data_IF_857707945634
#
_entry.id   IF_857707945634
#
_cell.length_a   1.000
_cell.length_b   1.000
_cell.length_c   1.000
_cell.angle_alpha   90.00
_cell.angle_beta   90.00
_cell.angle_gamma   90.00
#
_symmetry.space_group_name_H-M   'P 1'
#
loop_
_entity.id
_entity.type
_entity.pdbx_description
1 polymer ?
#
# COMPACT_ATOMS: atom_id res chain seq x y z
N UNK A 1 19.35 -16.17 0.33
CA UNK A 1 17.88 -16.00 0.92
C UNK A 1 16.83 -15.72 0.20
N UNK A 2 16.45 -14.74 -0.52
CA UNK A 2 15.17 -14.85 -1.10
C UNK A 2 14.51 -15.89 -1.52
N UNK A 3 15.59 -17.00 -2.14
CA UNK A 3 14.88 -18.93 -2.24
C UNK A 3 14.83 -19.12 -1.02
N UNK A 4 15.06 -19.00 0.06
CA UNK A 4 14.83 -19.76 1.06
C UNK A 4 13.62 -19.27 1.82
N UNK A 5 13.74 -17.72 1.87
CA UNK A 5 12.11 -17.05 1.89
C UNK A 5 10.92 -17.41 1.39
N UNK A 6 11.34 -17.62 0.21
CA UNK A 6 10.19 -18.05 -0.67
C UNK A 6 9.85 -19.20 -0.47
N UNK A 7 10.83 -20.38 -0.57
CA UNK A 7 10.55 -21.52 -0.08
C UNK A 7 9.58 -21.82 1.25
N UNK A 8 9.76 -21.00 2.24
CA UNK A 8 9.69 -21.27 3.26
C UNK A 8 8.04 -20.37 4.02
N UNK A 9 7.95 -19.42 3.33
CA UNK A 9 6.70 -18.54 2.90
C UNK A 9 5.99 -20.08 1.77
N UNK A 10 5.79 -20.61 0.72
CA UNK A 10 4.80 -21.68 -0.02
C UNK A 10 4.92 -23.06 0.97
N UNK A 11 5.94 -23.49 1.97
CA UNK A 11 5.29 -24.22 3.01
C UNK A 11 4.58 -23.64 3.73
N UNK A 12 5.08 -22.75 4.71
CA UNK A 12 3.83 -22.49 5.48
C UNK A 12 2.60 -21.64 5.01
N UNK A 13 2.50 -21.40 4.01
CA UNK A 13 1.31 -21.18 3.00
C UNK A 13 0.60 -22.78 2.71
N UNK A 14 1.27 -23.68 2.37
CA UNK A 14 0.18 -24.76 2.11
C UNK A 14 -0.11 -25.29 3.26
N UNK A 15 1.05 -25.13 4.72
CA UNK A 15 0.60 -25.45 5.78
C UNK A 15 -0.91 -24.85 6.25
N UNK A 16 -0.45 -23.70 6.42
CA UNK A 16 -1.42 -22.85 7.04
C UNK A 16 -3.09 -23.00 5.98
N UNK A 17 -3.07 -23.18 4.71
CA UNK A 17 -4.45 -23.35 3.81
C UNK A 17 -4.64 -24.77 4.43
N UNK A 18 -4.13 -25.90 4.69
CA UNK A 18 -4.28 -27.28 4.95
C UNK A 18 -5.09 -27.04 6.46
N UNK A 19 -4.34 -26.40 7.72
CA UNK A 19 -4.75 -26.17 8.57
C UNK A 19 -6.11 -24.97 9.05
N UNK A 20 -6.23 -24.36 8.43
CA UNK A 20 -7.13 -22.68 8.62
C UNK A 20 -7.75 -22.66 7.17
N UNK A 21 -7.86 -23.43 6.00
CA UNK A 21 -8.50 -23.20 5.05
C UNK A 21 -7.70 -22.17 3.76
N UNK A 22 -8.00 -22.28 2.17
CA UNK A 22 -7.29 -22.27 1.59
C UNK A 22 -7.46 -20.65 1.41
N UNK A 23 -8.33 -19.46 2.18
CA UNK A 23 -8.46 -18.78 2.24
C UNK A 23 -7.26 -17.60 2.83
N UNK A 24 -6.90 -18.24 4.14
CA UNK A 24 -5.71 -17.76 5.13
C UNK A 24 -4.56 -18.11 4.55
N UNK A 25 -4.14 -19.37 3.91
CA UNK A 25 -2.94 -19.77 3.11
C UNK A 25 -2.34 -19.12 2.13
N UNK A 26 -3.49 -18.86 1.29
CA UNK A 26 -3.38 -17.94 0.15
C UNK A 26 -2.16 -16.89 -0.09
N UNK A 27 -2.14 -15.89 0.71
CA UNK A 27 -1.50 -15.04 1.02
C UNK A 27 0.29 -15.12 0.82
N UNK A 28 0.29 -16.63 1.37
CA UNK A 28 1.48 -17.14 1.93
C UNK A 28 2.43 -17.87 0.55
N UNK A 29 1.06 -18.52 0.18
CA UNK A 29 1.20 -19.13 -1.15
C UNK A 29 1.75 -18.06 -2.54
N UNK A 30 0.99 -17.20 -2.44
CA UNK A 30 1.25 -15.92 -3.07
C UNK A 30 2.21 -15.23 -3.27
N UNK A 31 3.08 -15.09 -2.13
CA UNK A 31 4.01 -14.35 -1.56
C UNK A 31 5.30 -14.85 -1.93
N UNK A 32 4.79 -16.59 -1.83
CA UNK A 32 6.39 -17.31 -1.67
C UNK A 32 6.68 -17.58 -3.31
N UNK A 33 5.51 -17.81 -3.70
CA UNK A 33 5.53 -17.87 -5.65
C UNK A 33 5.99 -16.41 -5.70
N UNK A 34 5.68 -15.63 -5.08
CA UNK A 34 6.73 -14.03 -5.91
C UNK A 34 7.88 -14.20 -5.22
N UNK A 35 8.33 -14.47 -4.45
CA UNK A 35 9.93 -14.41 -4.23
C UNK A 35 10.79 -15.38 -4.89
N UNK A 36 9.98 -16.72 -5.76
CA UNK A 36 11.23 -16.99 -6.14
C UNK A 36 10.59 -16.95 -7.32
N UNK A 37 9.48 -16.34 -8.42
CA UNK A 37 10.11 -15.52 -9.50
C UNK A 37 10.96 -14.38 -9.35
N UNK A 38 11.07 -13.52 -8.35
CA UNK A 38 12.32 -12.46 -7.96
C UNK A 38 13.42 -13.10 -8.25
N UNK A 39 13.64 -14.44 -7.52
CA UNK A 39 14.63 -15.00 -7.44
C UNK A 39 15.52 -15.34 -9.21
N UNK A 40 14.44 -15.92 -9.67
CA UNK A 40 14.84 -16.10 -11.06
C UNK A 40 14.91 -15.38 -11.81
N UNK A 41 14.32 -14.33 -12.01
CA UNK A 41 14.71 -12.98 -12.55
C UNK A 41 16.04 -12.70 -12.54
N UNK A 42 16.47 -12.82 -10.82
CA UNK A 42 17.75 -11.67 -10.60
C UNK A 42 18.66 -13.04 -10.71
N UNK A 43 18.52 -14.02 -10.77
CA UNK A 43 19.62 -14.97 -11.48
C UNK A 43 20.03 -14.66 -13.36
N UNK A 44 18.90 -14.80 -13.95
CA UNK A 44 18.86 -14.89 -15.45
C UNK A 44 19.40 -13.03 -15.51
N UNK A 45 19.59 -11.99 -14.75
CA UNK A 45 20.18 -11.30 -15.17
C UNK A 45 21.71 -10.52 -15.19
N UNK A 46 22.40 -11.59 -16.15
CA UNK A 46 23.71 -11.50 -15.95
C UNK A 46 23.89 -11.12 -17.68
N UNK A 47 23.01 -10.46 -18.38
CA UNK A 47 22.59 -10.40 -19.66
C UNK A 47 22.81 -8.49 -19.82
N UNK A 48 22.80 -8.02 -20.74
CA UNK A 48 23.00 -6.50 -20.94
C UNK A 48 21.74 -6.24 -21.06
N UNK A 49 21.33 -4.82 -20.34
CA UNK A 49 19.66 -4.51 -19.55
C UNK A 49 18.59 -4.84 -20.24
N UNK A 50 18.13 -6.01 -19.66
CA UNK A 50 16.63 -7.02 -20.38
C UNK A 50 16.02 -6.11 -19.78
N UNK A 51 14.61 -5.52 -20.59
CA UNK A 51 14.09 -4.99 -20.22
C UNK A 51 12.58 -5.71 -19.89
N UNK A 52 12.91 -6.86 -19.70
CA UNK A 52 12.16 -7.78 -18.90
C UNK A 52 11.19 -7.24 -17.80
N UNK A 53 11.87 -6.92 -16.75
CA UNK A 53 11.74 -6.89 -15.10
C UNK A 53 10.97 -4.88 -15.37
N UNK A 54 11.18 -4.31 -16.11
CA UNK A 54 10.32 -3.03 -16.74
C UNK A 54 9.41 -3.14 -16.92
N UNK A 55 9.26 -4.04 -18.20
CA UNK A 55 7.63 -4.66 -18.38
C UNK A 55 6.74 -5.02 -17.69
N UNK A 56 7.37 -6.17 -17.02
CA UNK A 56 6.54 -7.34 -16.15
C UNK A 56 6.18 -6.49 -14.24
N UNK A 57 7.39 -5.58 -14.10
CA UNK A 57 6.80 -5.07 -13.05
C UNK A 57 5.90 -3.58 -13.24
N UNK A 58 5.44 -2.68 -14.35
CA UNK A 58 5.27 -2.00 -14.99
C UNK A 58 3.61 -2.69 -15.46
N UNK A 59 3.50 -3.97 -15.74
CA UNK A 59 2.02 -4.93 -16.07
C UNK A 59 1.40 -5.15 -14.38
N UNK A 60 2.75 -5.45 -13.72
CA UNK A 60 2.55 -6.12 -12.25
C UNK A 60 0.91 -4.84 -11.56
N UNK A 61 2.18 -3.50 -11.82
CA UNK A 61 1.28 -2.47 -11.12
C UNK A 61 0.11 -1.87 -11.94
N UNK A 62 -0.12 -1.98 -13.44
CA UNK A 62 -0.82 -1.02 -14.39
C UNK A 62 -2.32 -1.74 -14.19
N UNK A 63 -2.12 -3.25 -14.34
CA UNK A 63 -3.07 -3.63 -14.66
C UNK A 63 -4.33 -3.19 -14.06
N UNK A 64 -4.25 -3.99 -12.81
CA UNK A 64 -4.69 -3.69 -11.15
C UNK A 64 -5.50 -1.86 -11.39
N UNK A 65 -4.59 -1.40 -11.56
CA UNK A 65 -4.92 -0.12 -11.16
C UNK A 65 -5.94 0.87 -12.42
N UNK A 66 -5.45 0.34 -13.57
CA UNK A 66 -6.67 0.53 -14.61
C UNK A 66 -7.86 0.00 -14.41
N UNK A 67 -7.85 -1.45 -14.39
CA UNK A 67 -9.29 -2.06 -13.56
C UNK A 67 -10.08 -1.94 -12.47
N UNK A 68 -9.17 -1.44 -11.58
CA UNK A 68 -9.69 -0.41 -10.41
C UNK A 68 -10.64 1.10 -10.83
N UNK A 69 -9.75 1.44 -11.63
CA UNK A 69 -10.46 2.74 -12.23
C UNK A 69 -11.60 2.49 -13.63
N UNK A 70 -11.40 1.63 -14.47
CA UNK A 70 -12.24 0.70 -15.50
C UNK A 70 -13.77 0.87 -14.93
N UNK A 71 -13.64 -0.42 -13.21
CA UNK A 71 -14.49 -1.19 -12.42
C UNK A 71 -15.08 0.54 -12.16
N UNK A 72 -14.58 0.95 -11.68
CA UNK A 72 -15.09 2.29 -10.36
C UNK A 72 -16.19 3.50 -11.64
N UNK A 73 -15.71 3.72 -12.91
CA UNK A 73 -16.14 4.23 -13.97
C UNK A 73 -16.97 3.33 -14.32
N UNK A 74 -17.60 2.10 -14.68
CA UNK A 74 -18.54 1.66 -14.81
C UNK A 74 -19.59 1.50 -13.90
N UNK A 75 -19.10 1.62 -12.39
CA UNK A 75 -20.23 1.22 -11.37
C UNK A 75 -20.29 3.01 -11.32
N UNK A 76 -19.63 4.33 -11.69
CA UNK A 76 -20.63 5.31 -11.50
C UNK A 76 -21.76 5.70 -12.55
N UNK A 77 -20.82 5.63 -13.69
CA UNK A 77 -21.83 5.68 -14.70
C UNK A 77 -22.64 4.85 -15.93
N UNK A 78 -22.00 3.36 -15.19
CA UNK A 78 -23.00 2.39 -16.01
C UNK A 78 -24.19 2.04 -15.69
N UNK A 79 -24.52 1.19 -16.88
CA UNK A 79 -26.03 1.12 -16.53
C UNK A 79 -26.85 0.61 -15.70
N UNK A 80 -27.77 0.96 -14.91
CA UNK A 80 -28.15 0.30 -13.62
C UNK A 80 -28.54 -1.00 -14.10
N UNK A 81 -27.78 -1.73 -13.20
CA UNK A 81 -27.85 -2.96 -13.46
C UNK A 81 -29.10 -4.08 -13.29
N UNK A 82 -29.75 -4.19 -14.54
CA UNK A 82 -30.75 -5.05 -14.61
C UNK A 82 -31.02 -6.82 -13.79
N UNK A 83 -29.52 -6.72 -13.25
CA UNK A 83 -29.28 -8.25 -12.66
C UNK A 83 -29.84 -9.17 -11.38
N UNK A 84 -30.53 -8.46 -11.05
CA UNK A 84 -31.84 -9.01 -9.93
C UNK A 84 -32.89 -9.54 -10.38
N UNK A 85 -33.41 -9.11 -11.71
CA UNK A 85 -34.62 -9.65 -12.03
C UNK A 85 -34.45 -10.76 -13.43
N UNK A 86 -33.29 -11.37 -13.34
CA UNK A 86 -33.75 -12.30 -14.57
C UNK A 86 -33.24 -13.48 -14.59
N UNK A 87 -32.67 -13.87 -12.82
CA UNK A 87 -32.88 -15.19 -12.57
C UNK A 87 -34.30 -15.97 -12.30
N UNK A 88 -35.44 -15.44 -12.06
CA UNK A 88 -36.89 -16.03 -11.40
C UNK A 88 -37.67 -15.95 -12.73
N UNK A 89 -37.30 -15.82 -13.81
CA UNK A 89 -38.15 -16.19 -15.30
C UNK A 89 -37.55 -17.11 -15.99
N UNK A 90 -36.79 -18.57 -15.59
CA UNK A 90 -36.59 -19.54 -16.50
C UNK A 90 -37.15 -20.67 -15.10
N UNK A 91 -38.37 -20.99 -15.71
CA UNK A 91 -39.03 -22.43 -14.97
C UNK A 91 -40.24 -22.17 -15.30
N UNK A 92 -41.22 -22.36 -16.36
CA UNK A 92 -42.43 -23.05 -17.22
C UNK A 92 -42.94 -22.76 -18.05
N UNK A 93 -42.78 -22.36 -18.89
CA UNK A 93 -43.81 -23.66 -19.98
C UNK A 93 -44.95 -22.38 -20.82
N UNK A 94 -44.47 -22.91 -22.09
CA UNK A 94 -45.50 -22.61 -23.12
C UNK A 94 -47.07 -23.06 -23.03
N UNK A 95 -48.03 -21.79 -23.22
CA UNK A 95 -48.94 -21.99 -24.64
C UNK A 95 -49.39 -20.65 -24.27
N UNK A 96 -49.61 -20.23 -25.80
CA UNK A 96 -51.16 -19.38 -26.21
C UNK A 96 -52.36 -18.86 -25.72
N UNK A 97 -52.80 -18.10 -25.91
CA UNK A 97 -54.17 -17.33 -26.69
C UNK A 97 -54.85 -15.91 -25.77
N UNK A 98 -54.65 -14.92 -26.87
CA UNK A 98 -54.98 -13.70 -26.76
C UNK A 98 -56.47 -13.44 -25.70
N UNK A 99 -56.37 -12.76 -24.87
CA UNK A 99 -57.65 -11.30 -25.12
C UNK A 99 -56.75 -10.01 -24.26
N UNK A 100 -57.47 -9.30 -24.80
CA UNK A 100 -57.62 -7.73 -23.70
C UNK A 100 -57.91 -7.70 -22.73
N UNK A 101 -57.49 -7.09 -21.73
CA UNK A 101 -58.37 -6.11 -20.79
C UNK A 101 -57.23 -5.23 -19.70
N UNK A 102 -57.75 -3.90 -19.03
CA UNK A 102 -57.00 -3.15 -18.97
C UNK A 102 -56.32 -3.18 -17.55
N UNK A 103 -55.02 -2.30 -17.54
CA UNK A 103 -53.84 -3.16 -15.98
C UNK A 103 -54.96 -2.20 -14.80
N UNK A 104 -55.48 -2.83 -14.23
CA UNK A 104 -55.56 -2.76 -12.07
C UNK A 104 -54.31 -2.52 -12.05
N UNK A 105 -53.91 -1.63 -11.17
CA UNK A 105 -52.47 -1.18 -10.14
C UNK A 105 -53.21 -1.56 -9.19
N UNK A 106 -52.05 -3.24 -9.45
CA UNK A 106 -51.79 -3.81 -8.35
C UNK A 106 -50.47 -3.46 -7.89
N UNK A 107 -50.01 -3.52 -6.43
CA UNK A 107 -49.00 -2.83 -5.52
C UNK A 107 -47.68 -3.28 -5.92
N UNK A 108 -46.86 -2.68 -6.59
CA UNK A 108 -45.19 -2.98 -6.68
C UNK A 108 -44.57 -3.06 -4.99
N UNK A 109 -44.25 -4.41 -4.92
CA UNK A 109 -44.13 -4.68 -3.44
C UNK A 109 -42.59 -5.40 -3.49
N UNK A 110 -41.98 -5.90 -4.81
CA UNK A 110 -40.50 -6.39 -4.58
C UNK A 110 -39.38 -5.51 -4.57
N UNK A 111 -39.16 -4.24 -5.06
CA UNK A 111 -38.20 -3.41 -5.44
C UNK A 111 -37.79 -2.48 -3.91
N UNK A 112 -39.07 -2.19 -3.34
CA UNK A 112 -38.69 -1.83 -2.18
C UNK A 112 -38.32 -2.17 -0.74
N UNK A 113 -38.72 -3.62 -0.37
CA UNK A 113 -38.31 -4.45 0.42
C UNK A 113 -36.58 -4.69 0.09
N UNK A 114 -36.23 -4.85 -1.14
CA UNK A 114 -34.61 -5.14 -1.34
C UNK A 114 -34.02 -4.02 -1.35
N UNK A 115 -34.49 -2.99 -1.55
CA UNK A 115 -33.74 -1.38 -0.75
C UNK A 115 -33.70 -1.08 0.74
N UNK A 116 -35.22 -1.61 1.29
CA UNK A 116 -35.25 -1.67 2.92
C UNK A 116 -33.79 -2.84 3.34
N UNK A 117 -34.04 -3.78 2.78
CA UNK A 117 -32.72 -4.59 3.36
C UNK A 117 -31.55 -4.08 3.55
N UNK A 118 -31.28 -3.68 2.05
CA UNK A 118 -29.96 -2.85 1.59
C UNK A 118 -29.53 -1.98 2.73
N UNK A 119 -30.40 -1.03 2.87
CA UNK A 119 -30.15 -0.09 3.85
C UNK A 119 -30.18 -0.26 5.15
N UNK A 120 -30.64 -1.17 6.00
CA UNK A 120 -30.66 -1.96 7.01
C UNK A 120 -28.82 -2.38 7.52
N UNK A 121 -28.78 -3.20 6.35
CA UNK A 121 -27.55 -4.38 5.95
C UNK A 121 -26.53 -2.94 6.34
N UNK A 122 -26.13 -2.12 5.51
CA UNK A 122 -25.66 -0.56 5.35
C UNK A 122 -25.88 -0.20 6.75
N UNK A 123 -26.44 0.11 7.25
CA UNK A 123 -26.95 0.66 8.77
C UNK A 123 -25.89 0.04 9.89
N UNK A 124 -26.27 -1.53 9.90
CA UNK A 124 -25.66 -2.95 10.42
C UNK A 124 -24.18 -2.94 10.32
N UNK A 125 -23.58 -2.80 9.40
CA UNK A 125 -22.40 -2.68 9.00
C UNK A 125 -21.68 -1.29 9.34
N UNK A 126 -22.28 -0.04 9.15
CA UNK A 126 -22.11 0.92 9.41
C UNK A 126 -21.71 0.90 11.17
N UNK A 127 -22.76 0.26 12.18
CA UNK A 127 -22.94 0.63 13.23
C UNK A 127 -21.74 -0.21 14.10
N UNK A 128 -21.35 -1.60 13.22
CA UNK A 128 -20.54 -2.20 13.44
C UNK A 128 -19.02 -1.25 13.19
N UNK A 129 -18.66 -0.52 12.42
CA UNK A 129 -17.64 -0.14 11.62
C UNK A 129 -17.30 1.03 13.10
N UNK A 130 -18.49 1.40 13.61
CA UNK A 130 -18.64 2.39 14.37
C UNK A 130 -18.13 1.31 15.67
N UNK A 131 -18.57 0.58 16.22
CA UNK A 131 -18.57 0.35 17.34
C UNK A 131 -16.95 -0.31 17.06
N UNK A 132 -16.16 -1.21 16.27
CA UNK A 132 -14.94 -1.35 15.96
C UNK A 132 -14.08 -0.05 16.06
N UNK A 133 -14.17 0.48 15.59
CA UNK A 133 -13.56 2.29 15.99
C UNK A 133 -13.51 2.51 17.32
N UNK A 134 -14.78 2.66 17.97
CA UNK A 134 -14.78 3.15 19.12
C UNK A 134 -13.62 2.37 20.15
N UNK A 135 -14.22 0.72 19.51
CA UNK A 135 -13.09 0.00 20.70
C UNK A 135 -11.38 0.06 20.39
N UNK A 136 -11.02 0.53 19.31
CA UNK A 136 -9.49 0.75 18.89
C UNK A 136 -9.27 2.11 19.59
N UNK A 137 -10.08 2.87 19.91
CA UNK A 137 -10.07 4.32 20.39
C UNK A 137 -10.13 3.80 21.82
N UNK A 138 -10.71 3.42 22.26
CA UNK A 138 -10.86 2.94 23.83
C UNK A 138 -9.36 2.14 24.06
N UNK A 139 -8.96 1.24 23.48
CA UNK A 139 -8.05 0.07 23.60
C UNK A 139 -6.27 0.70 23.65
N UNK A 140 -6.48 1.46 22.27
CA UNK A 140 -5.22 2.45 21.96
C UNK A 140 -4.72 3.88 22.92
N UNK A 141 -5.97 4.11 23.90
CA UNK A 141 -5.74 5.57 24.40
C UNK A 141 -5.76 5.26 26.12
N UNK A 142 -6.35 3.88 26.58
CA UNK A 142 -6.41 3.64 28.06
C UNK A 142 -6.20 2.47 28.14
N UNK A 143 -5.80 1.41 26.67
CA UNK A 143 -5.37 -0.30 27.46
C UNK A 143 -4.19 -0.28 27.74
N UNK A 144 -3.82 -1.48 28.03
CA UNK A 144 -2.55 -1.78 28.12
C UNK A 144 -2.07 -2.73 26.94
N UNK A 145 -0.75 -2.63 27.01
CA UNK A 145 0.28 -3.24 25.76
C UNK A 145 -0.06 -4.69 25.12
N UNK A 146 -0.84 -5.72 26.28
CA UNK A 146 -0.90 -6.90 26.04
C UNK A 146 -2.15 -6.66 25.58
N UNK A 147 -3.65 -5.72 25.54
CA UNK A 147 -4.90 -5.77 24.67
C UNK A 147 -3.97 -5.08 23.34
N UNK A 148 -3.81 -3.95 23.65
CA UNK A 148 -3.14 -3.32 22.23
C UNK A 148 -2.28 -4.27 21.07
N UNK A 149 -1.42 -5.62 21.41
CA UNK A 149 -1.10 -6.47 20.48
C UNK A 149 -1.97 -7.59 20.05
N UNK A 150 -3.13 -7.66 21.35
CA UNK A 150 -4.10 -8.90 20.70
C UNK A 150 -5.05 -8.09 20.05
N UNK A 151 -5.24 -6.82 20.01
CA UNK A 151 -6.25 -6.37 19.00
C UNK A 151 -5.65 -6.11 17.52
N UNK A 152 -3.93 -5.65 17.47
CA UNK A 152 -3.59 -5.38 16.62
C UNK A 152 -3.47 -7.23 15.84
N UNK A 153 -2.66 -8.05 16.33
CA UNK A 153 -2.92 -9.59 16.04
C UNK A 153 -4.15 -9.66 15.51
N UNK A 154 -5.20 -9.62 15.81
CA UNK A 154 -6.70 -10.20 15.04
C UNK A 154 -6.38 -9.19 13.89
N UNK A 155 -6.61 -8.11 14.37
CA UNK A 155 -7.03 -7.22 12.45
C UNK A 155 -6.23 -7.50 11.72
N UNK A 156 -4.82 -7.90 11.96
CA UNK A 156 -3.76 -8.17 10.70
C UNK A 156 -3.81 -9.30 10.29
N UNK A 157 -4.47 -10.64 11.37
CA UNK A 157 -4.78 -11.70 10.58
C UNK A 157 -5.97 -11.64 10.08
N UNK A 158 -7.08 -10.67 10.57
CA UNK A 158 -8.22 -10.31 9.36
C UNK A 158 -8.13 -9.65 7.97
N UNK A 159 -7.23 -9.24 8.09
CA UNK A 159 -6.42 -8.35 6.88
C UNK A 159 -5.56 -9.12 5.56
N UNK A 160 -5.38 -10.26 6.17
CA UNK A 160 -4.12 -10.43 5.64
C UNK A 160 -4.03 -10.84 3.86
N UNK A 161 -5.67 -11.10 3.49
CA UNK A 161 -6.21 -11.16 2.10
C UNK A 161 -5.52 -9.93 1.48
N UNK A 162 -5.92 -9.06 2.25
CA UNK A 162 -6.27 -7.18 1.23
C UNK A 162 -4.38 -7.07 1.50
N UNK A 163 -3.67 -7.85 2.29
CA UNK A 163 -2.33 -7.22 2.32
C UNK A 163 -1.50 -8.43 1.31
N UNK A 164 -2.48 -8.98 0.71
CA UNK A 164 -1.35 -10.05 -0.49
C UNK A 164 -1.56 -9.23 -1.50
N UNK A 165 -2.70 -8.14 -2.01
CA UNK A 165 -2.74 -7.76 -2.50
C UNK A 165 -1.78 -6.71 -2.89
N UNK A 166 -1.63 -5.99 -2.11
CA UNK A 166 -0.64 -4.91 -1.87
C UNK A 166 0.72 -5.45 -1.92
N UNK A 167 1.08 -6.40 -1.16
CA UNK A 167 2.18 -7.33 -2.05
C UNK A 167 2.99 -7.33 -3.68
N UNK A 168 1.73 -8.29 -4.08
CA UNK A 168 1.75 -7.91 -5.66
C UNK A 168 2.15 -6.31 -6.15
N UNK A 169 1.47 -5.56 -5.69
CA UNK A 169 1.58 -4.17 -6.30
C UNK A 169 2.87 -3.88 -5.88
N UNK A 170 3.21 -3.94 -4.32
CA UNK A 170 4.98 -3.49 -4.32
C UNK A 170 6.01 -4.76 -4.63
N UNK A 171 5.75 -5.68 -5.49
CA UNK A 171 6.56 -6.44 -6.46
C UNK A 171 6.67 -5.86 -7.78
N UNK A 172 5.51 -5.46 -7.99
CA UNK A 172 5.85 -4.35 -9.65
C UNK A 172 6.83 -3.38 -9.66
N UNK A 173 6.72 -2.85 -7.88
CA UNK A 173 8.05 -1.30 -7.64
C UNK A 173 8.94 -2.07 -7.23
N UNK A 174 9.05 -3.01 -6.75
CA UNK A 174 10.41 -3.99 -6.67
C UNK A 174 10.94 -4.50 -7.71
N UNK A 175 10.36 -4.89 -8.90
CA UNK A 175 11.09 -4.89 -10.37
C UNK A 175 11.44 -3.81 -11.00
N UNK A 176 10.67 -2.64 -11.32
CA UNK A 176 10.55 -1.01 -11.58
C UNK A 176 12.47 -0.80 -10.58
N UNK A 177 12.28 -0.41 -9.73
CA UNK A 177 13.65 -0.45 -8.90
C UNK A 177 14.75 -0.60 -9.64
N UNK A 178 14.60 -1.97 -9.25
CA UNK A 178 16.19 -3.11 -9.77
C UNK A 178 16.11 -2.59 -10.84
N UNK A 179 15.46 -2.31 -12.32
CA UNK A 179 15.63 -2.39 -13.90
C UNK A 179 16.41 -0.90 -13.42
N UNK A 180 15.75 0.09 -12.96
CA UNK A 180 16.57 1.40 -12.48
C UNK A 180 17.96 1.34 -12.47
N UNK A 181 18.79 0.55 -11.09
CA UNK A 181 19.77 0.46 -10.54
C UNK A 181 20.62 -0.41 -11.51
N UNK A 182 20.17 -1.58 -12.60
CA UNK A 182 20.51 -2.71 -13.43
C UNK A 182 20.29 -1.73 -14.52
N UNK A 183 19.92 -0.69 -15.25
CA UNK A 183 20.20 0.19 -16.48
C UNK A 183 21.68 1.38 -16.07
N UNK A 184 21.80 1.24 -15.51
CA UNK A 184 22.92 2.40 -14.71
C UNK A 184 22.27 3.69 -14.83
N UNK A 185 20.73 3.60 -15.06
CA UNK A 185 20.74 5.32 -14.82
C UNK A 185 20.67 5.78 -13.62
N UNK A 186 20.47 5.09 -12.27
CA UNK A 186 20.63 5.66 -11.01
C UNK A 186 22.28 6.06 -10.72
N UNK A 187 23.07 4.99 -11.31
CA UNK A 187 24.49 5.10 -10.86
C UNK A 187 25.48 6.18 -11.85
N UNK A 188 24.71 6.46 -13.02
CA UNK A 188 25.62 7.18 -13.42
C UNK A 188 24.35 8.44 -14.40
N UNK A 189 24.14 9.33 -13.04
CA UNK A 189 23.06 10.12 -13.69
C UNK A 189 22.76 11.49 -14.53
N UNK A 190 24.15 11.54 -14.79
CA UNK A 190 24.78 12.78 -15.46
C UNK A 190 24.21 12.36 -17.27
N UNK A 191 24.47 10.82 -16.79
CA UNK A 191 24.43 10.44 -18.68
C UNK A 191 22.89 10.43 -19.67
N UNK A 192 21.86 10.41 -18.18
CA UNK A 192 20.57 10.28 -18.18
C UNK A 192 19.73 11.57 -17.83
N UNK A 193 19.87 12.76 -17.57
CA UNK A 193 19.67 14.35 -17.38
C UNK A 193 18.06 14.31 -18.39
N UNK A 194 18.38 14.50 -19.73
CA UNK A 194 17.25 14.90 -19.98
C UNK A 194 16.47 13.94 -20.11
N UNK A 195 16.35 12.50 -19.58
CA UNK A 195 15.24 11.67 -19.63
C UNK A 195 14.41 11.93 -18.15
N UNK A 196 15.48 12.08 -16.83
CA UNK A 196 14.76 12.65 -15.76
C UNK A 196 14.31 13.90 -15.77
N UNK A 197 14.28 14.93 -16.55
CA UNK A 197 13.92 15.86 -16.57
C UNK A 197 12.30 15.71 -16.72
N UNK A 198 12.19 15.15 -18.12
CA UNK A 198 10.98 14.65 -18.74
C UNK A 198 10.39 13.76 -17.41
N UNK A 199 10.54 13.16 -17.20
CA UNK A 199 10.00 12.26 -16.02
C UNK A 199 10.11 12.92 -14.50
N UNK A 200 10.46 13.73 -14.25
CA UNK A 200 10.32 14.83 -13.45
C UNK A 200 9.10 15.54 -13.94
N UNK A 201 8.98 16.18 -15.15
CA UNK A 201 8.23 17.35 -15.31
C UNK A 201 6.72 16.36 -15.57
N UNK A 202 6.85 15.59 -16.58
CA UNK A 202 5.58 14.39 -16.99
C UNK A 202 4.84 13.84 -15.23
N UNK A 203 6.02 13.14 -14.63
CA UNK A 203 5.51 12.12 -13.62
C UNK A 203 4.54 13.14 -12.70
N UNK A 204 5.31 14.55 -11.86
CA UNK A 204 5.11 15.61 -11.55
C UNK A 204 2.88 16.20 -12.21
N UNK A 205 3.07 16.46 -13.11
CA UNK A 205 1.90 17.14 -13.98
C UNK A 205 1.05 15.98 -14.11
N UNK A 206 1.26 14.68 -14.31
CA UNK A 206 0.50 13.76 -14.46
C UNK A 206 -0.08 12.89 -13.16
N UNK A 207 0.79 12.93 -12.56
CA UNK A 207 0.69 12.10 -11.06
C UNK A 207 0.02 13.07 -9.94
N UNK A 208 0.57 14.30 -10.05
CA UNK A 208 -0.56 15.44 -9.15
C UNK A 208 -1.47 15.49 -9.68
N UNK A 209 -1.90 15.59 -11.34
CA UNK A 209 -3.46 16.22 -11.59
C UNK A 209 -4.46 14.60 -11.10
N UNK A 210 -3.69 13.63 -11.55
CA UNK A 210 -4.48 12.22 -11.29
C UNK A 210 -5.13 12.38 -9.05
N UNK A 211 -4.06 12.89 -8.91
CA UNK A 211 -4.08 12.88 -6.89
C UNK A 211 -5.26 13.83 -6.55
N UNK A 212 -4.85 14.70 -7.68
CA UNK A 212 -6.07 16.24 -7.73
C UNK A 212 -7.35 15.71 -7.59
N UNK A 213 -7.60 15.19 -8.56
CA UNK A 213 -8.96 14.77 -9.60
C UNK A 213 -9.32 13.40 -8.19
N UNK A 214 -8.63 12.72 -8.04
CA UNK A 214 -8.85 11.65 -6.93
C UNK A 214 -9.27 12.43 -5.58
N UNK A 215 -8.79 12.93 -5.07
CA UNK A 215 -8.82 14.07 -3.74
C UNK A 215 -10.59 14.88 -4.00
N UNK A 216 -10.46 15.73 -5.29
CA UNK A 216 -11.77 16.39 -5.69
C UNK A 216 -13.27 15.19 -5.92
N UNK A 217 -12.86 13.88 -5.83
CA UNK A 217 -14.06 13.09 -6.24
C UNK A 217 -14.33 12.24 -4.81
N UNK A 218 -13.27 12.16 -3.70
CA UNK A 218 -13.62 11.83 -2.40
C UNK A 218 -13.69 12.58 -1.59
N UNK A 219 -14.16 14.25 -1.91
CA UNK A 219 -14.23 15.07 -0.98
C UNK A 219 -16.15 15.20 -1.24
N UNK A 220 -16.54 15.56 -2.12
CA UNK A 220 -17.94 15.32 -3.09
C UNK A 220 -18.67 14.56 -1.75
N UNK A 221 -19.46 15.49 -1.23
CA UNK A 221 -20.74 14.78 -0.31
C UNK A 221 -22.05 13.70 -1.01
N UNK A 222 -21.75 12.63 -0.02
CA UNK A 222 -22.28 11.60 -0.63
C UNK A 222 -23.76 12.21 -0.49
N UNK A 223 -24.59 12.62 -1.45
CA UNK A 223 -25.77 12.82 -1.42
C UNK A 223 -26.68 11.14 -1.25
N UNK A 224 -27.15 11.36 0.54
CA UNK A 224 -27.81 10.02 0.35
C UNK A 224 -28.99 9.86 0.36
N UNK A 225 -29.10 10.01 -1.04
CA UNK A 225 -30.59 9.36 -1.75
C UNK A 225 -30.96 9.15 -3.42
N UNK A 226 -29.73 9.00 -4.28
CA UNK A 226 -30.25 8.69 -5.21
C UNK A 226 -29.14 7.50 -6.27
N UNK A 227 -29.48 6.79 -6.16
CA UNK A 227 -28.89 5.61 -7.24
C UNK A 227 -27.51 5.25 -7.28
N UNK A 228 -26.94 6.45 -6.92
CA UNK A 228 -25.07 6.18 -7.34
C UNK A 228 -24.43 5.61 -5.93
N UNK A 229 -24.08 4.07 -6.41
CA UNK A 229 -23.51 3.32 -5.22
C UNK A 229 -22.40 4.35 -4.87
N UNK A 230 -22.39 4.13 -3.38
CA UNK A 230 -21.33 5.13 -3.01
C UNK A 230 -20.01 4.37 -3.12
N UNK A 231 -19.84 2.90 -3.03
CA UNK A 231 -18.64 2.58 -3.65
C UNK A 231 -18.48 2.41 -4.79
N UNK A 232 -18.93 2.88 -5.70
CA UNK A 232 -18.57 3.58 -6.96
C UNK A 232 -17.81 4.53 -7.52
N UNK A 233 -17.61 5.96 -6.56
CA UNK A 233 -16.90 6.68 -6.45
C UNK A 233 -15.77 6.60 -5.52
N UNK A 234 -15.86 5.63 -4.48
CA UNK A 234 -14.44 5.30 -4.17
C UNK A 234 -13.79 4.87 -4.64
N UNK A 235 -14.31 3.56 -5.29
CA UNK A 235 -13.46 2.61 -6.01
C UNK A 235 -12.79 3.82 -7.26
N UNK A 236 -13.44 4.58 -7.91
CA UNK A 236 -13.06 5.83 -8.95
C UNK A 236 -12.23 6.56 -7.96
N UNK A 237 -12.23 7.12 -7.42
CA UNK A 237 -11.03 7.87 -6.45
C UNK A 237 -9.72 7.32 -5.96
N UNK A 238 -10.02 5.87 -5.49
CA UNK A 238 -8.97 5.17 -5.18
C UNK A 238 -8.16 4.23 -6.26
N UNK A 239 -8.84 3.83 -7.57
CA UNK A 239 -7.93 3.89 -8.66
C UNK A 239 -7.73 4.95 -9.06
N UNK A 240 -7.85 6.07 -9.37
CA UNK A 240 -7.36 7.72 -9.82
C UNK A 240 -6.22 7.55 -9.15
N UNK A 241 -6.01 7.32 -7.95
CA UNK A 241 -4.56 7.99 -6.68
C UNK A 241 -4.26 6.64 -6.90
N UNK A 242 -4.20 5.57 -7.16
CA UNK A 242 -2.89 4.52 -7.25
C UNK A 242 -2.50 4.60 -8.75
N UNK A 243 -3.19 5.00 -9.59
CA UNK A 243 -2.68 5.09 -11.05
C UNK A 243 -1.83 6.63 -10.99
N UNK A 244 -2.35 7.44 -10.26
CA UNK A 244 -1.41 8.78 -10.04
C UNK A 244 -0.36 8.22 -9.36
N UNK A 245 0.02 6.88 -8.54
CA UNK A 245 0.90 7.32 -7.24
C UNK A 245 2.28 6.95 -8.18
N UNK A 246 2.39 6.12 -9.01
CA UNK A 246 3.37 5.50 -9.78
C UNK A 246 4.51 6.58 -10.70
N UNK A 247 3.36 7.77 -11.57
CA UNK A 247 4.27 8.59 -11.98
C UNK A 247 4.33 9.40 -10.93
N UNK A 248 3.46 10.06 -10.22
CA UNK A 248 4.06 11.17 -8.89
C UNK A 248 5.11 10.28 -8.13
N UNK A 249 5.61 9.25 -8.09
CA UNK A 249 6.42 8.89 -7.69
C UNK A 249 8.12 8.76 -8.19
N UNK A 250 7.75 8.29 -9.46
CA UNK A 250 8.91 8.71 -10.53
C UNK A 250 9.05 9.90 -10.78
N UNK A 251 8.50 11.00 -10.45
CA UNK A 251 8.46 12.77 -10.51
C UNK A 251 9.11 13.03 -9.56
N UNK A 252 9.15 12.72 -8.36
CA UNK A 252 9.64 12.87 -6.97
C UNK A 252 11.44 11.78 -7.07
N UNK A 253 11.19 10.93 -7.10
CA UNK A 253 12.90 10.46 -7.66
C UNK A 253 13.90 11.10 -8.90
N UNK A 254 12.57 11.58 -9.69
CA UNK A 254 13.37 12.09 -10.66
C UNK A 254 13.89 14.02 -10.54
N UNK A 255 12.95 14.15 -9.38
CA UNK A 255 13.39 15.77 -8.94
C UNK A 255 14.42 15.80 -8.05
N UNK A 256 14.64 14.78 -7.16
CA UNK A 256 15.52 13.98 -6.53
C UNK A 256 17.10 14.36 -6.81
N UNK A 257 17.41 13.47 -7.98
CA UNK A 257 18.22 12.89 -8.85
C UNK A 257 18.84 14.67 -9.50
N UNK A 258 17.73 15.14 -9.83
CA UNK A 258 18.21 16.91 -10.78
C UNK A 258 18.78 17.52 -9.17
N UNK A 259 17.90 17.40 -8.14
CA UNK A 259 18.78 18.38 -6.81
C UNK A 259 20.15 17.74 -6.99
N UNK A 260 20.40 16.89 -6.44
CA UNK A 260 21.41 16.29 -6.50
C UNK A 260 22.64 16.97 -7.22
N UNK A 261 21.95 17.30 -8.69
CA UNK A 261 23.27 17.74 -9.76
C UNK A 261 23.49 19.17 -9.16
N UNK A 262 23.13 20.01 -8.17
CA UNK A 262 23.11 21.06 -8.13
C UNK A 262 24.12 21.40 -6.66
N UNK A 263 24.88 22.54 -6.53
CA UNK A 263 25.49 22.19 -5.38
C UNK A 263 24.73 22.44 -3.84
N UNK A 264 23.59 23.26 -4.51
CA UNK A 264 22.88 23.36 -3.43
C UNK A 264 21.68 22.27 -2.54
N UNK A 265 21.39 21.60 -3.62
CA UNK A 265 20.60 20.02 -3.93
C UNK A 265 21.41 19.03 -2.74
N UNK A 266 23.16 19.26 -3.22
CA UNK A 266 24.29 18.41 -2.33
C UNK A 266 24.47 18.26 -1.14
N UNK A 267 24.70 19.93 -0.66
CA UNK A 267 24.91 20.44 0.54
C UNK A 267 23.47 20.07 1.68
N UNK A 268 21.86 20.57 0.79
CA UNK A 268 20.82 19.95 1.78
C UNK A 268 20.52 18.85 1.96
N UNK A 269 20.81 17.90 1.34
CA UNK A 269 20.12 16.47 0.76
C UNK A 269 21.34 15.67 1.42
N UNK A 270 22.99 16.50 1.02
CA UNK A 270 23.97 15.35 1.96
C UNK A 270 24.10 15.63 3.55
N UNK A 271 23.26 16.78 3.79
CA UNK A 271 23.23 16.78 5.21
C UNK A 271 22.10 15.49 5.50
N UNK A 272 21.39 14.97 5.29
CA UNK A 272 20.06 13.74 5.55
C UNK A 272 20.67 12.32 5.17
N UNK A 273 21.79 12.85 4.39
CA UNK A 273 22.49 11.23 3.98
C UNK A 273 23.00 10.43 5.36
N UNK A 274 23.26 11.13 6.44
CA UNK A 274 23.79 10.05 7.82
C UNK A 274 22.10 9.38 8.57
N UNK A 275 21.07 9.94 7.99
CA UNK A 275 19.86 9.61 8.44
C UNK A 275 19.33 8.40 7.48
N UNK A 276 19.31 8.60 6.19
CA UNK A 276 19.26 7.84 5.60
C UNK A 276 20.40 6.19 5.55
N UNK A 277 21.80 6.55 5.67
CA UNK A 277 22.08 5.24 6.26
C UNK A 277 22.59 4.71 7.34
N UNK A 278 21.71 5.09 8.28
CA UNK A 278 20.71 4.74 9.18
C UNK A 278 18.96 4.48 9.29
N UNK A 279 18.75 3.80 8.25
CA UNK A 279 17.11 3.86 7.78
C UNK A 279 16.33 2.91 8.80
N UNK A 280 16.68 1.42 8.76
CA UNK A 280 16.44 0.12 9.53
C UNK A 280 16.41 1.04 11.23
N UNK A 281 17.69 1.39 11.54
CA UNK A 281 17.46 2.15 13.15
C UNK A 281 16.65 3.00 13.14
N UNK A 282 16.64 4.02 12.39
CA UNK A 282 15.69 5.18 12.49
C UNK A 282 14.06 4.40 12.63
N UNK A 283 13.81 3.99 11.24
CA UNK A 283 12.36 3.34 11.87
C UNK A 283 12.00 2.64 12.46
N UNK A 284 12.74 1.77 12.98
CA UNK A 284 12.54 1.23 14.09
C UNK A 284 12.00 2.17 15.27
N UNK A 285 13.24 3.19 15.98
CA UNK A 285 13.31 4.12 16.94
C UNK A 285 11.55 5.07 16.56
N UNK A 286 11.66 5.48 15.36
CA UNK A 286 10.38 6.17 15.22
C UNK A 286 8.96 5.09 15.46
N UNK A 287 8.80 4.18 15.29
CA UNK A 287 7.72 3.04 15.78
C UNK A 287 7.85 3.35 16.89
N UNK A 288 9.03 3.29 18.10
CA UNK A 288 8.87 2.72 19.70
C UNK A 288 8.76 4.41 20.28
N UNK A 289 9.17 5.34 19.42
CA UNK A 289 8.97 6.54 20.04
C UNK A 289 7.17 7.10 19.85
N UNK A 290 6.88 6.53 18.57
CA UNK A 290 5.54 6.98 18.21
C UNK A 290 4.63 6.39 19.26
N UNK A 291 4.69 5.01 19.52
CA UNK A 291 4.46 4.04 20.57
C UNK A 291 4.16 4.23 21.60
N UNK A 292 5.30 4.64 22.37
CA UNK A 292 5.43 5.32 23.66
C UNK A 292 4.61 6.80 24.05
N UNK A 293 4.59 7.49 23.24
CA UNK A 293 4.18 8.73 22.87
C UNK A 293 2.36 8.88 22.85
N UNK A 294 2.23 7.84 21.44
CA UNK A 294 0.78 8.04 21.24
C UNK A 294 -0.26 6.92 22.79
N UNK A 295 -0.07 5.90 22.38
CA UNK A 295 -0.75 4.89 23.22
C UNK A 295 -0.72 4.95 24.72
N UNK A 296 -1.56 4.50 25.18
CA UNK A 296 -2.30 4.83 26.40
C UNK A 296 -1.42 3.65 27.75
N UNK A 297 -0.51 2.83 26.99
CA UNK A 297 0.09 2.35 27.93
C UNK A 297 1.56 2.83 27.64
N UNK A 298 1.56 4.12 27.22
CA UNK A 298 3.21 5.15 27.43
C UNK A 298 2.23 6.93 27.62
N UNK A 299 2.48 7.31 27.17
CA UNK A 299 2.24 9.17 27.65
C UNK A 299 0.88 9.09 27.19
N UNK A 300 0.39 8.18 26.22
CA UNK A 300 -1.46 8.58 26.48
C UNK A 300 -1.84 9.90 25.75
N UNK A 301 -1.11 9.99 24.40
CA UNK A 301 -1.44 11.74 23.58
C UNK A 301 -2.03 10.64 22.32
N UNK A 302 -2.94 9.83 22.43
CA UNK A 302 -3.74 9.09 21.18
C UNK A 302 -5.33 10.45 21.46
N UNK A 303 -5.37 10.40 19.95
CA UNK A 303 -6.00 11.71 19.11
C UNK A 303 -5.36 13.73 19.26
N UNK A 304 -4.57 12.96 19.33
CA UNK A 304 -3.98 14.50 19.29
C UNK A 304 -4.18 15.27 18.05
N UNK A 305 -4.42 16.72 17.67
CA UNK A 305 -4.77 17.33 16.52
C UNK A 305 -3.88 16.90 15.37
N UNK A 306 -4.21 16.99 14.26
CA UNK A 306 -3.18 16.57 12.88
C UNK A 306 -2.02 17.66 13.56
N UNK A 307 -2.42 18.91 13.55
CA UNK A 307 -1.05 20.38 13.35
C UNK A 307 -0.02 19.89 14.46
N UNK A 308 -0.70 19.09 15.46
CA UNK A 308 0.38 18.96 17.04
C UNK A 308 1.20 17.16 16.17
N UNK A 309 0.41 16.33 15.85
CA UNK A 309 1.44 15.39 15.12
C UNK A 309 2.29 15.93 14.10
N UNK A 310 1.83 16.65 13.18
CA UNK A 310 3.26 17.46 12.17
C UNK A 310 4.11 18.02 12.97
N UNK A 311 4.05 18.81 14.46
CA UNK A 311 5.15 19.20 15.05
C UNK A 311 6.07 18.27 15.76
N UNK A 312 5.12 17.13 16.37
CA UNK A 312 5.89 16.11 16.62
C UNK A 312 6.36 15.17 15.92
N UNK A 313 6.36 15.11 14.31
CA UNK A 313 6.90 13.98 13.03
C UNK A 313 8.18 15.09 12.96
N UNK A 314 8.36 16.38 12.73
CA UNK A 314 9.26 17.37 12.81
C UNK A 314 10.60 17.47 13.58
N UNK A 315 9.88 17.52 15.12
CA UNK A 315 10.56 17.29 16.01
C UNK A 315 11.52 16.14 16.20
N UNK A 316 10.91 15.24 16.03
CA UNK A 316 11.35 13.37 15.96
C UNK A 316 12.21 13.27 15.03
N UNK A 317 12.16 13.83 13.97
CA UNK A 317 13.09 13.74 12.84
C UNK A 317 14.15 14.27 12.50
N UNK A 318 14.16 15.69 12.97
CA UNK A 318 15.22 16.52 13.43
C UNK A 318 16.45 15.97 14.04
N UNK A 319 15.80 15.50 15.45
CA UNK A 319 16.59 14.90 16.68
C UNK A 319 17.23 13.50 15.99
N UNK A 320 16.37 12.46 15.03
CA UNK A 320 17.18 11.39 14.85
C UNK A 320 17.93 11.86 13.49
N UNK A 321 17.85 13.18 12.58
CA UNK A 321 19.02 13.55 11.60
C UNK A 321 20.14 13.94 12.67
N UNK A 322 20.34 14.79 14.08
CA UNK A 322 21.26 15.21 14.73
C UNK A 322 21.92 13.93 15.15
N UNK A 323 21.37 12.42 15.60
CA UNK A 323 21.82 11.95 16.38
C UNK A 323 22.44 10.91 15.43
N UNK A 324 22.09 10.64 14.09
CA UNK A 324 22.59 9.81 13.21
C UNK A 324 23.80 10.78 12.72
N UNK A 325 23.89 11.62 12.30
CA UNK A 325 25.34 12.57 11.98
C UNK A 325 25.78 11.94 13.49
N UNK A 326 25.81 12.30 15.10
CA UNK A 326 26.52 12.21 16.03
C UNK A 326 26.92 10.42 16.13
N UNK A 327 25.69 9.70 15.84
CA UNK A 327 26.17 8.28 15.69
C UNK A 327 27.67 7.67 14.46
N UNK A 328 27.53 8.32 13.26
CA UNK A 328 28.34 8.14 12.63
C UNK A 328 29.73 8.36 12.35
N UNK A 329 29.67 9.87 13.48
CA UNK A 329 30.96 10.03 13.35
C UNK A 329 31.85 8.97 14.50
N UNK A 330 30.91 7.68 14.64
CA UNK A 330 31.82 7.29 15.68
C UNK A 330 31.71 6.08 15.42
N UNK A 331 30.53 5.15 14.77
CA UNK A 331 30.17 4.28 14.06
C UNK A 331 30.03 3.60 12.75
N UNK A 332 30.42 3.21 12.85
CA UNK A 332 30.32 2.40 10.64
C UNK A 332 29.26 2.59 10.13
N UNK A 333 28.38 1.93 10.99
CA UNK A 333 26.60 1.53 10.89
C UNK A 333 25.77 1.96 11.91
N UNK A 334 24.66 1.92 11.42
CA UNK A 334 23.33 2.44 12.83
C UNK A 334 23.25 0.82 13.58
N UNK A 335 22.90 0.63 14.66
CA UNK A 335 22.72 -0.43 15.39
C UNK A 335 22.04 -1.47 14.98
N UNK A 336 20.82 -1.31 14.01
CA UNK A 336 19.66 -2.46 13.42
C UNK A 336 20.40 -2.13 12.22
N UNK A 337 21.55 -1.80 11.20
CA UNK A 337 22.14 -1.79 10.16
C UNK A 337 23.02 -3.04 10.41
N UNK A 338 23.71 -2.75 11.68
CA UNK A 338 24.81 -3.88 12.21
C UNK A 338 24.58 -5.22 12.36
N UNK A 339 23.22 -5.01 13.13
CA UNK A 339 23.02 -6.47 13.63
C UNK A 339 22.12 -7.05 11.94
N UNK A 340 21.76 -6.50 11.63
CA UNK A 340 21.02 -7.02 9.85
C UNK A 340 22.07 -7.30 9.14
N UNK A 341 23.10 -6.78 9.27
CA UNK A 341 24.38 -7.09 8.40
C UNK A 341 25.05 -8.31 9.30
N UNK A 342 25.31 -8.92 10.40
CA UNK A 342 25.86 -10.07 10.93
C UNK A 342 24.77 -10.83 11.24
N UNK A 343 23.46 -10.87 11.06
CA UNK A 343 22.60 -12.14 10.87
C UNK A 343 22.34 -12.30 9.41
N UNK A 344 22.56 -11.72 8.53
CA UNK A 344 22.40 -11.67 6.73
C UNK A 344 23.90 -12.72 6.30
N UNK A 345 25.10 -11.88 6.64
CA UNK A 345 26.74 -12.69 6.45
C UNK A 345 27.19 -13.78 7.18
N UNK A 346 26.58 -13.69 8.14
CA UNK A 346 26.69 -14.78 9.52
C UNK A 346 28.40 -14.31 9.92
N UNK A 347 28.72 -13.38 9.49
CA UNK A 347 30.45 -12.56 10.02
C UNK A 347 29.93 -11.42 10.63
N UNK A 348 31.03 -10.83 11.83
CA UNK A 348 30.58 -10.19 12.86
C UNK A 348 31.14 -8.63 12.00
N UNK A 349 30.41 -7.90 11.18
CA UNK A 349 31.36 -6.55 11.19
C UNK A 349 32.05 -5.82 12.35
N UNK A 350 33.05 -4.81 11.97
CA UNK A 350 33.60 -3.99 12.52
C UNK A 350 32.76 -3.43 13.14
N UNK A 351 32.22 -2.75 13.92
CA UNK A 351 30.88 -1.35 14.11
C UNK A 351 32.04 -0.04 14.47
N UNK A 352 32.97 0.04 14.85
CA UNK A 352 33.65 1.19 15.67
C UNK A 352 34.58 1.61 13.88
N UNK A 353 34.90 3.07 13.80
CA UNK A 353 35.78 2.96 13.25
C UNK A 353 37.29 3.27 13.57
N UNK A 354 37.84 2.91 12.73
CA UNK A 354 39.11 2.32 12.94
C UNK A 354 39.76 1.08 13.47
N UNK A 355 38.69 -0.07 13.88
CA UNK A 355 39.06 -1.03 14.31
C UNK A 355 38.78 -2.23 12.42
N UNK A 356 39.96 -2.75 12.13
CA UNK A 356 40.27 -3.47 11.01
C UNK A 356 39.01 -4.73 11.79
N UNK A 357 38.18 -4.94 10.52
CA UNK A 357 37.47 -6.46 9.99
C UNK A 357 38.22 -7.74 10.41
N UNK A 358 37.79 -8.59 11.86
CA UNK A 358 38.17 -9.53 11.97
C UNK A 358 38.14 -10.70 10.96
N UNK A 359 38.84 -11.22 10.65
CA UNK A 359 39.42 -12.05 8.75
C UNK A 359 37.85 -12.92 9.38
#
# INVERSE_FOLDING_TARGET
MILVLGSLMLVGGAVAAAMMGIDKGAPFLVGGVLLLVLAWLARRSRQPVDKRPLRVGAAIYLLPTVMAVAGGLFMTFGPPSQGASASAERGGDTTVVAASKEPKAGPAKPATDAKAKQREEAAKRRAERKAEAADETRIMSSGTYAEAVRFRAKTYLGDLGNSAGLAILALGLFLLGGWFIQSGMIVQPQRHLPAFRKVAVVGMLAGGALSIVSSLIALRPQEAGVGTAPDGQWALASGLHMMGGLPLMLGYVACLVLALQTPVGQRLLGWLAPAGRMALTNYLAQSAIASAFFYGYGLGHWGMPRAQQAVFVAVVFGLQVLLSHWWLARFRYGPMEWLWRWMTYGTRPALRLGVPAAA
#
